data_IF_207922831660
#
_entry.id   IF_207922831660
#
_cell.length_a   1.000
_cell.length_b   1.000
_cell.length_c   1.000
_cell.angle_alpha   90.00
_cell.angle_beta   90.00
_cell.angle_gamma   90.00
#
_symmetry.space_group_name_H-M   'P 1'
#
loop_
_entity.id
_entity.type
_entity.pdbx_description
1 polymer ?
#
# COMPACT_ATOMS: atom_id res chain seq x y z
N UNK A 1 -29.57 5.26 10.67
CA UNK A 1 -29.28 5.61 12.60
C UNK A 1 -28.03 4.41 12.98
N UNK A 2 -28.07 3.38 12.61
CA UNK A 2 -26.58 2.61 13.06
C UNK A 2 -25.43 3.41 12.08
N UNK A 3 -24.89 3.54 11.09
CA UNK A 3 -23.53 4.50 10.30
C UNK A 3 -23.27 5.55 10.88
N UNK A 4 -25.07 6.15 11.39
CA UNK A 4 -23.97 7.43 12.65
C UNK A 4 -23.56 7.23 13.78
N UNK A 5 -24.12 5.83 14.26
CA UNK A 5 -23.59 5.43 15.96
C UNK A 5 -21.74 5.36 15.71
N UNK A 6 -21.77 4.71 14.74
CA UNK A 6 -20.20 3.62 14.46
C UNK A 6 -19.33 5.18 14.12
N UNK A 7 -20.48 6.07 13.20
CA UNK A 7 -18.98 7.24 13.19
C UNK A 7 -18.69 8.23 14.57
N UNK A 8 -20.04 8.52 15.07
CA UNK A 8 -20.17 9.20 16.84
C UNK A 8 -18.66 7.86 17.39
N UNK A 9 -18.72 6.78 16.78
CA UNK A 9 -17.79 5.71 17.90
C UNK A 9 -16.79 5.74 17.64
N UNK A 10 -16.09 6.35 16.57
CA UNK A 10 -14.83 6.88 16.14
C UNK A 10 -14.66 5.52 15.20
N UNK A 11 -15.38 4.80 14.31
CA UNK A 11 -15.45 3.55 13.40
C UNK A 11 -15.26 4.55 12.01
N UNK A 12 -14.83 4.09 11.19
CA UNK A 12 -14.80 4.64 9.69
C UNK A 12 -15.56 3.41 8.65
N UNK A 13 -15.91 3.90 7.66
CA UNK A 13 -17.01 2.79 6.97
C UNK A 13 -16.25 3.30 5.53
N UNK A 14 -15.82 1.73 4.98
CA UNK A 14 -14.88 2.10 3.65
C UNK A 14 -15.56 1.34 2.28
N UNK A 15 -14.81 0.95 1.69
CA UNK A 15 -15.20 1.22 0.17
C UNK A 15 -15.27 -0.73 0.20
N UNK A 16 -16.35 -0.89 -0.35
CA UNK A 16 -16.07 -2.63 -0.48
C UNK A 16 -17.40 -3.27 -2.15
N UNK A 17 -17.20 -2.22 -2.97
CA UNK A 17 -18.49 -1.85 -4.09
C UNK A 17 -19.76 -2.27 -3.76
N UNK A 18 -20.28 -1.85 -4.67
CA UNK A 18 -22.26 -1.57 -4.38
C UNK A 18 -22.75 -2.91 -4.65
N UNK A 19 -22.15 -3.81 -5.48
CA UNK A 19 -22.88 -5.00 -6.00
C UNK A 19 -22.00 -6.16 -5.43
N UNK A 20 -20.93 -6.13 -4.82
CA UNK A 20 -19.99 -7.38 -4.29
C UNK A 20 -20.02 -8.47 -5.80
N UNK A 21 -19.45 -8.01 -6.74
CA UNK A 21 -19.19 -8.56 -7.90
C UNK A 21 -18.11 -9.48 -7.66
N UNK A 22 -18.10 -11.00 -7.61
CA UNK A 22 -16.94 -12.01 -7.35
C UNK A 22 -16.66 -13.02 -8.66
N UNK A 23 -15.39 -12.73 -9.62
CA UNK A 23 -14.41 -11.16 -9.17
C UNK A 23 -15.17 -9.94 -9.61
N UNK A 24 -14.93 -9.06 -9.32
CA UNK A 24 -15.15 -7.43 -9.97
C UNK A 24 -15.16 -7.41 -11.56
N UNK A 25 -13.73 -7.76 -11.98
CA UNK A 25 -13.41 -7.78 -13.65
C UNK A 25 -13.89 -8.92 -14.72
N UNK A 26 -14.99 -9.58 -14.26
CA UNK A 26 -15.53 -10.64 -14.66
C UNK A 26 -16.69 -10.11 -16.27
N UNK A 27 -16.58 -11.18 -16.58
CA UNK A 27 -17.34 -10.67 -18.23
C UNK A 27 -16.82 -9.63 -18.88
N UNK A 28 -15.55 -9.34 -18.96
CA UNK A 28 -14.80 -8.42 -19.95
C UNK A 28 -15.95 -7.23 -20.00
N UNK A 29 -16.39 -6.85 -18.67
CA UNK A 29 -17.22 -5.26 -18.80
C UNK A 29 -16.53 -4.31 -17.60
N UNK A 30 -15.53 -3.99 -18.08
CA UNK A 30 -14.85 -2.76 -17.69
C UNK A 30 -15.40 -1.80 -17.11
N UNK A 31 -16.22 -1.12 -17.88
CA UNK A 31 -17.30 0.18 -17.69
C UNK A 31 -18.01 -0.26 -16.42
N UNK A 32 -18.87 -1.66 -16.23
CA UNK A 32 -19.48 -2.18 -14.93
C UNK A 32 -18.72 -2.18 -13.95
N UNK A 33 -17.35 -2.53 -13.78
CA UNK A 33 -16.54 -2.88 -12.91
C UNK A 33 -15.96 -1.75 -12.26
N UNK A 34 -15.66 -0.56 -13.08
CA UNK A 34 -15.87 0.88 -12.96
C UNK A 34 -16.36 1.21 -12.17
N UNK A 35 -17.71 1.33 -12.58
CA UNK A 35 -19.02 1.88 -12.25
C UNK A 35 -19.69 1.41 -10.35
N UNK A 36 -19.30 -0.03 -10.41
CA UNK A 36 -19.74 -0.47 -9.27
C UNK A 36 -18.70 0.30 -7.70
N UNK A 37 -17.47 0.46 -8.17
CA UNK A 37 -16.60 0.81 -7.55
C UNK A 37 -16.94 2.16 -7.16
N UNK A 38 -16.75 3.22 -8.43
CA UNK A 38 -16.95 4.20 -8.72
C UNK A 38 -18.46 5.07 -7.82
N UNK A 39 -19.26 4.52 -7.66
CA UNK A 39 -20.67 4.44 -6.84
C UNK A 39 -20.66 4.33 -5.74
N UNK A 40 -19.56 3.20 -5.14
CA UNK A 40 -19.58 2.83 -3.83
C UNK A 40 -18.75 4.35 -3.14
N UNK A 41 -17.32 4.35 -3.80
CA UNK A 41 -16.71 5.36 -3.05
C UNK A 41 -17.79 6.66 -2.73
N UNK A 42 -18.25 6.88 -4.03
CA UNK A 42 -19.45 7.99 -3.57
C UNK A 42 -20.21 8.14 -2.76
N UNK A 43 -20.96 6.79 -2.48
CA UNK A 43 -22.08 6.88 -2.14
C UNK A 43 -21.43 6.55 -0.11
N UNK A 44 -20.18 6.12 -0.14
CA UNK A 44 -19.22 6.25 1.57
C UNK A 44 -18.96 7.27 1.52
N UNK A 45 -18.51 8.36 1.05
CA UNK A 45 -18.68 9.59 1.10
C UNK A 45 -19.23 10.60 1.28
N UNK A 46 -20.60 10.16 0.46
CA UNK A 46 -21.70 11.08 0.90
C UNK A 46 -22.33 10.90 2.56
N UNK A 47 -21.96 9.69 2.75
CA UNK A 47 -22.16 9.28 4.43
C UNK A 47 -21.81 10.91 5.76
N UNK A 48 -22.56 11.30 5.91
CA UNK A 48 -22.22 12.67 6.93
C UNK A 48 -21.49 11.81 7.91
N UNK A 49 -20.41 12.81 8.16
CA UNK A 49 -19.52 12.66 8.76
C UNK A 49 -18.28 11.80 8.66
N UNK A 50 -18.70 10.70 7.69
CA UNK A 50 -17.82 9.22 6.68
C UNK A 50 -16.70 10.39 5.87
N UNK A 51 -15.68 9.80 6.27
CA UNK A 51 -14.72 10.00 5.17
C UNK A 51 -13.95 8.66 4.55
N UNK A 52 -14.19 7.76 3.75
CA UNK A 52 -13.79 6.54 3.28
C UNK A 52 -12.04 6.69 2.73
N UNK A 53 -10.89 5.84 3.46
CA UNK A 53 -9.89 6.37 2.52
C UNK A 53 -9.72 4.76 2.12
N UNK A 54 -10.04 3.52 2.24
CA UNK A 54 -9.72 2.48 2.33
C UNK A 54 -10.86 1.05 1.29
N UNK A 55 -9.86 0.79 0.41
CA UNK A 55 -11.09 -0.11 -0.31
C UNK A 55 -10.19 -1.52 0.40
N UNK A 56 -11.63 -2.59 0.20
CA UNK A 56 -11.16 -4.07 -0.09
C UNK A 56 -11.65 -4.88 -1.50
N UNK A 57 -11.49 -5.54 -1.90
CA UNK A 57 -12.13 -6.36 -2.96
C UNK A 57 -12.27 -7.00 -2.84
N UNK A 58 -13.92 -7.30 -3.37
CA UNK A 58 -15.11 -8.60 -2.72
C UNK A 58 -13.90 -9.68 -3.24
N UNK A 59 -14.19 -10.62 -2.59
CA UNK A 59 -13.95 -12.55 -2.72
C UNK A 59 -12.53 -12.73 -2.42
N UNK A 60 -11.27 -11.33 -1.84
CA UNK A 60 -10.20 -11.65 -2.29
C UNK A 60 -9.38 -12.07 -1.22
N UNK A 61 -9.98 -13.20 -0.48
CA UNK A 61 -10.04 -14.37 0.45
C UNK A 61 -10.30 -15.30 0.33
N UNK A 62 -10.40 -15.49 -0.96
CA UNK A 62 -11.96 -16.73 -1.37
C UNK A 62 -11.14 -17.40 -2.79
N UNK A 63 -11.11 -15.93 -3.86
CA UNK A 63 -10.84 -16.11 -5.48
C UNK A 63 -9.90 -15.22 -5.67
N UNK A 64 -9.07 -15.46 -6.95
CA UNK A 64 -8.00 -14.48 -7.23
C UNK A 64 -8.44 -13.35 -8.04
N UNK A 65 -8.65 -12.40 -7.55
CA UNK A 65 -9.63 -11.25 -8.18
C UNK A 65 -8.95 -9.60 -7.76
N UNK A 66 -8.03 -9.10 -6.46
CA UNK A 66 -6.91 -8.36 -6.81
C UNK A 66 -6.48 -8.47 -8.27
N UNK A 67 -6.16 -6.99 -8.73
CA UNK A 67 -5.87 -7.24 -9.97
C UNK A 67 -4.84 -5.79 -10.42
N UNK A 68 -3.42 -5.51 -11.32
CA UNK A 68 -2.89 -4.52 -11.48
C UNK A 68 -4.02 -3.63 -12.18
N UNK A 69 -4.62 -3.83 -12.90
CA UNK A 69 -5.17 -3.19 -14.02
C UNK A 69 -6.46 -2.78 -12.93
N UNK A 70 -7.18 -3.29 -12.30
CA UNK A 70 -7.97 -2.84 -10.96
C UNK A 70 -7.18 -1.43 -10.42
N UNK A 71 -5.85 -1.53 -10.03
CA UNK A 71 -5.39 -0.97 -9.18
C UNK A 71 -4.82 0.77 -10.30
N UNK A 72 -3.82 0.18 -11.21
CA UNK A 72 -3.78 1.34 -12.18
C UNK A 72 -5.23 1.68 -13.12
N UNK A 73 -5.83 1.44 -13.53
CA UNK A 73 -7.38 2.12 -14.41
C UNK A 73 -8.32 2.35 -13.50
N UNK A 74 -8.77 1.96 -12.31
CA UNK A 74 -10.22 2.08 -11.35
C UNK A 74 -9.88 2.71 -10.01
N UNK A 75 -8.52 2.08 -8.84
CA UNK A 75 -8.57 2.76 -8.00
C UNK A 75 -7.31 4.11 -8.11
N UNK A 76 -7.10 4.27 -8.75
CA UNK A 76 -5.75 5.25 -9.30
C UNK A 76 -6.77 6.49 -10.02
N UNK A 77 -7.80 6.34 -10.63
CA UNK A 77 -8.80 7.70 -11.20
C UNK A 77 -9.40 7.53 -9.52
N UNK A 78 -9.80 9.32 -9.89
CA UNK A 78 -11.34 9.41 -9.31
C UNK A 78 -12.62 9.97 -10.01
N UNK A 79 -13.81 9.60 -9.06
CA UNK A 79 -14.99 9.55 -9.63
C UNK A 79 -15.09 10.98 -10.04
N UNK A 80 -16.63 10.73 -10.83
CA UNK A 80 -16.80 12.27 -11.41
C UNK A 80 -16.59 13.47 -10.26
N UNK A 81 -17.50 12.86 -9.64
CA UNK A 81 -17.38 14.34 -7.95
C UNK A 81 -16.08 14.25 -7.60
N UNK A 82 -15.19 13.79 -8.09
CA UNK A 82 -13.71 14.00 -7.88
C UNK A 82 -13.12 13.17 -6.07
N UNK A 83 -14.20 12.30 -6.28
CA UNK A 83 -13.30 11.58 -4.82
C UNK A 83 -12.38 9.78 -5.42
N UNK A 84 -11.78 10.15 -4.47
CA UNK A 84 -10.83 8.94 -4.14
C UNK A 84 -10.18 8.63 -2.83
N UNK A 85 -9.14 7.39 -3.15
CA UNK A 85 -9.21 6.76 -1.66
C UNK A 85 -7.48 6.67 -2.10
N UNK A 86 -7.17 6.45 -0.10
CA UNK A 86 -5.75 6.27 -0.26
C UNK A 86 -4.70 4.70 -0.05
N UNK A 87 -5.71 4.16 0.70
CA UNK A 87 -5.09 2.30 0.65
C UNK A 87 -6.35 1.34 -0.05
N UNK A 88 -5.53 0.38 -0.11
CA UNK A 88 -6.21 -0.98 -0.39
C UNK A 88 -6.21 -1.99 0.40
N UNK A 89 -6.72 -3.04 0.93
CA UNK A 89 -6.35 -4.03 1.74
C UNK A 89 -6.84 -4.96 1.38
N UNK A 90 -6.43 -5.77 -0.24
CA UNK A 90 -6.94 -6.96 -0.16
C UNK A 90 -5.74 -7.96 -0.62
N UNK A 91 -4.59 -7.77 -0.64
CA UNK A 91 -3.62 -9.07 -0.57
C UNK A 91 -3.35 -9.24 0.91
N UNK A 92 -3.27 -10.99 1.02
CA UNK A 92 -3.12 -11.30 2.27
C UNK A 92 -1.63 -12.01 2.42
N UNK A 93 -1.34 -11.27 3.82
CA UNK A 93 -0.01 -11.61 4.21
C UNK A 93 0.03 -13.14 5.09
N UNK A 94 0.90 -13.90 4.05
CA UNK A 94 1.33 -15.23 4.87
C UNK A 94 2.61 -15.10 5.62
N UNK A 95 2.39 -15.39 6.82
CA UNK A 95 3.78 -15.53 7.88
C UNK A 95 4.07 -16.97 7.73
N UNK A 96 5.27 -17.06 7.14
CA UNK A 96 5.79 -18.94 7.03
C UNK A 96 7.11 -18.85 7.96
N UNK A 97 7.61 -20.33 8.33
CA UNK A 97 8.66 -21.07 8.44
C UNK A 97 10.59 -20.40 7.66
N UNK A 98 9.94 -19.86 6.53
CA UNK A 98 11.08 -18.66 6.09
C UNK A 98 11.50 -17.62 6.64
N UNK A 99 10.68 -16.99 7.06
CA UNK A 99 11.58 -16.04 8.31
C UNK A 99 12.17 -16.39 9.48
N UNK A 100 13.04 -16.63 9.77
CA UNK A 100 13.84 -16.82 10.71
C UNK A 100 14.54 -16.38 11.43
N UNK A 101 13.75 -14.51 11.70
CA UNK A 101 13.17 -13.73 13.08
C UNK A 101 12.51 -14.56 13.95
N UNK A 102 11.47 -15.39 13.36
CA UNK A 102 10.15 -15.84 14.09
C UNK A 102 10.50 -17.26 14.78
N UNK A 103 10.24 -17.36 16.01
CA UNK A 103 10.03 -18.71 17.01
C UNK A 103 9.31 -19.58 16.26
N UNK A 104 9.59 -20.75 15.89
CA UNK A 104 9.32 -21.57 15.33
C UNK A 104 7.64 -22.14 16.08
N UNK A 105 7.38 -21.80 16.95
CA UNK A 105 6.47 -21.98 17.80
C UNK A 105 5.04 -21.65 17.01
N UNK A 106 5.79 -20.33 16.81
CA UNK A 106 4.30 -18.94 16.08
C UNK A 106 3.92 -19.43 14.53
N UNK A 107 4.76 -20.59 13.69
CA UNK A 107 4.57 -20.16 12.50
C UNK A 107 4.74 -22.27 12.07
N UNK A 108 4.90 -22.93 13.08
CA UNK A 108 4.32 -24.48 12.75
C UNK A 108 3.74 -24.68 13.76
N UNK A 109 2.66 -26.03 13.62
CA UNK A 109 1.81 -26.57 13.84
C UNK A 109 2.83 -27.57 15.04
N UNK A 110 1.73 -28.35 16.14
CA UNK A 110 2.40 -29.49 16.60
C UNK A 110 3.26 -30.74 15.81
N UNK A 111 2.45 -30.47 14.76
CA UNK A 111 2.89 -32.00 13.75
C UNK A 111 4.24 -31.26 12.71
N UNK A 112 4.55 -30.16 12.94
CA UNK A 112 5.84 -29.89 12.09
C UNK A 112 5.07 -29.07 10.82
N UNK A 113 4.17 -29.32 10.22
CA UNK A 113 3.36 -28.29 9.60
C UNK A 113 3.48 -26.80 9.56
N UNK A 114 3.13 -26.54 8.37
CA UNK A 114 3.08 -25.00 8.43
C UNK A 114 2.14 -24.40 8.85
N UNK A 115 1.71 -23.19 10.00
CA UNK A 115 0.35 -22.71 10.61
C UNK A 115 -0.50 -22.28 9.68
N UNK A 116 0.13 -21.21 8.68
CA UNK A 116 -0.94 -20.47 7.90
C UNK A 116 -1.43 -20.80 6.58
N UNK A 117 0.04 -21.14 5.92
CA UNK A 117 -0.05 -21.77 4.24
C UNK A 117 -1.62 -23.25 4.24
N UNK A 118 -1.45 -23.73 5.26
CA UNK A 118 -3.05 -24.79 5.32
C UNK A 118 -4.62 -23.78 5.13
N UNK A 119 -4.09 -22.78 5.72
CA UNK A 119 -5.73 -21.82 4.97
C UNK A 119 -5.76 -21.11 3.87
N UNK A 120 -4.81 -21.43 2.85
CA UNK A 120 -5.07 -20.72 1.82
C UNK A 120 -6.25 -21.29 0.64
N UNK A 121 -7.37 -21.48 -0.12
CA UNK A 121 -8.16 -21.34 -0.77
C UNK A 121 -7.89 -22.77 -1.86
N UNK A 122 -7.12 -22.45 -2.33
CA UNK A 122 -6.54 -23.37 -3.52
C UNK A 122 -4.96 -23.68 -3.91
N UNK A 123 -4.02 -24.61 -4.42
CA UNK A 123 -2.92 -24.67 -4.90
C UNK A 123 -2.82 -23.10 -5.08
N UNK A 124 -3.35 -22.50 -6.17
CA UNK A 124 -2.70 -21.59 -7.66
C UNK A 124 -3.31 -20.09 -6.93
N UNK A 125 -3.61 -20.13 -5.42
CA UNK A 125 -4.15 -18.87 -4.79
C UNK A 125 -2.92 -18.13 -5.02
N UNK A 126 -3.23 -16.75 -5.18
CA UNK A 126 -1.97 -15.67 -5.73
C UNK A 126 -2.13 -14.45 -5.06
N UNK A 127 -3.36 -13.90 -4.57
CA UNK A 127 -3.68 -12.90 -3.47
C UNK A 127 -2.70 -12.51 -2.41
N UNK A 128 -1.46 -13.08 -2.35
CA UNK A 128 -0.75 -13.02 -1.24
C UNK A 128 0.69 -12.35 -1.55
N UNK A 129 0.95 -12.21 -0.31
CA UNK A 129 2.32 -11.94 0.16
C UNK A 129 3.13 -12.46 1.27
N UNK A 130 4.28 -13.10 1.32
CA UNK A 130 4.70 -13.84 2.26
C UNK A 130 5.70 -12.75 2.74
N UNK A 131 5.51 -13.50 4.40
CA UNK A 131 6.66 -12.41 5.60
C UNK A 131 6.90 -11.40 5.45
N UNK A 132 5.63 -10.24 5.10
CA UNK A 132 5.61 -8.87 4.77
C UNK A 132 4.50 -8.37 5.55
N UNK A 133 4.28 -8.14 6.71
CA UNK A 133 2.97 -7.66 7.53
C UNK A 133 3.17 -5.91 7.64
N UNK A 134 3.66 -5.42 6.57
CA UNK A 134 3.56 -3.83 6.84
C UNK A 134 2.85 -3.11 5.48
N UNK A 135 2.53 -2.31 5.59
CA UNK A 135 1.53 -1.20 4.56
C UNK A 135 3.13 -1.35 3.30
N UNK A 136 2.73 -0.82 1.84
CA UNK A 136 3.40 -0.98 0.49
C UNK A 136 2.91 -0.39 0.03
N UNK A 137 3.55 -0.13 -1.36
CA UNK A 137 2.85 1.07 -2.19
C UNK A 137 2.41 0.20 -3.86
N UNK A 138 1.18 0.14 -4.07
CA UNK A 138 0.85 -0.14 -5.42
C UNK A 138 0.75 1.39 -6.38
N UNK A 139 1.50 1.13 -7.59
CA UNK A 139 1.56 1.94 -8.55
C UNK A 139 1.19 3.38 -8.11
N UNK A 140 2.61 3.84 -7.48
CA UNK A 140 2.65 5.49 -6.36
C UNK A 140 1.45 6.07 -5.49
N UNK A 141 0.39 5.16 -5.88
CA UNK A 141 -1.08 6.58 -5.07
C UNK A 141 -1.55 5.32 -4.14
N UNK A 142 -1.38 3.97 -3.96
CA UNK A 142 -2.00 3.40 -2.93
C UNK A 142 -1.27 3.13 -2.25
N UNK A 143 -1.46 3.01 -0.99
CA UNK A 143 -1.02 1.66 0.42
C UNK A 143 -1.94 0.60 0.24
N UNK A 144 -1.06 -0.51 -0.28
CA UNK A 144 -1.79 -2.07 0.18
C UNK A 144 -1.41 -2.15 2.05
N UNK A 145 -2.64 -2.49 2.35
CA UNK A 145 -2.23 -2.94 3.99
C UNK A 145 -2.91 -4.53 4.14
N UNK A 146 -2.20 -5.09 3.37
CA UNK A 146 -1.89 -6.69 3.42
C UNK A 146 -2.86 -6.90 5.09
N UNK A 147 -4.22 -7.88 4.24
CA UNK A 147 -4.76 -8.76 5.74
C UNK A 147 -3.84 -9.85 6.18
N UNK A 148 -4.33 -10.28 7.13
CA UNK A 148 -3.61 -11.16 7.62
C UNK A 148 -4.52 -12.64 7.25
N UNK A 149 -3.24 -13.99 6.99
CA UNK A 149 -4.08 -14.97 7.16
C UNK A 149 -3.98 -15.61 8.28
N UNK A 150 -5.20 -16.34 9.17
CA UNK A 150 -6.26 -16.72 8.12
C UNK A 150 -7.00 -15.20 8.43
N UNK A 151 -8.31 -15.00 7.43
CA UNK A 151 -9.49 -14.79 7.50
C UNK A 151 -10.29 -15.40 8.28
N UNK A 152 -11.67 -15.18 8.85
CA UNK A 152 -12.49 -16.35 9.41
C UNK A 152 -13.50 -16.77 8.21
N UNK A 153 -13.59 -16.14 7.06
CA UNK A 153 -13.98 -17.11 5.79
C UNK A 153 -12.87 -18.29 5.59
N UNK A 154 -11.28 -18.04 5.64
CA UNK A 154 -10.39 -19.07 5.00
C UNK A 154 -10.47 -20.05 6.41
N UNK A 155 -10.72 -19.69 7.72
CA UNK A 155 -10.56 -20.37 8.85
C UNK A 155 -11.68 -21.54 8.27
N UNK A 156 -13.25 -20.69 8.82
CA UNK A 156 -14.40 -21.07 8.64
C UNK A 156 -14.23 -22.41 7.44
N UNK A 157 -13.42 -22.55 6.36
CA UNK A 157 -13.66 -22.96 4.97
C UNK A 157 -12.92 -24.40 5.37
N UNK A 158 -11.92 -24.44 5.95
CA UNK A 158 -11.01 -25.72 6.85
C UNK A 158 -11.56 -26.11 7.78
N UNK A 159 -11.61 -25.31 8.86
CA UNK A 159 -12.36 -25.83 10.29
C UNK A 159 -13.89 -25.96 11.11
N UNK A 160 -14.60 -25.37 10.37
CA UNK A 160 -16.19 -25.22 10.49
C UNK A 160 -16.24 -23.55 11.12
N UNK A 161 -17.13 -23.20 11.13
CA UNK A 161 -17.47 -21.90 12.05
C UNK A 161 -16.87 -22.11 13.18
N UNK A 162 -17.26 -20.98 14.02
CA UNK A 162 -16.52 -20.87 15.43
C UNK A 162 -15.68 -21.94 15.98
N UNK A 163 -14.47 -22.94 15.34
CA UNK A 163 -13.58 -23.56 16.01
C UNK A 163 -12.46 -22.70 16.94
N UNK A 164 -12.59 -22.90 17.97
CA UNK A 164 -11.37 -22.51 18.74
C UNK A 164 -9.62 -22.57 18.08
N UNK A 165 -9.49 -23.34 17.17
CA UNK A 165 -7.90 -23.38 16.47
C UNK A 165 -8.30 -21.84 15.41
N UNK A 166 -8.90 -21.39 15.05
CA UNK A 166 -9.04 -20.17 14.14
C UNK A 166 -8.43 -19.47 15.22
N UNK A 167 -8.76 -18.98 16.54
CA UNK A 167 -8.82 -18.05 17.39
C UNK A 167 -6.90 -18.09 17.79
N UNK A 168 -7.01 -19.33 18.43
CA UNK A 168 -5.73 -19.58 18.69
C UNK A 168 -4.51 -19.04 17.30
N UNK A 169 -4.83 -19.45 16.52
CA UNK A 169 -3.68 -19.32 14.88
C UNK A 169 -4.18 -17.65 14.93
N UNK A 170 -5.26 -17.05 14.62
CA UNK A 170 -5.38 -15.88 14.73
C UNK A 170 -4.49 -14.98 15.97
N UNK A 171 -4.29 -15.42 16.86
CA UNK A 171 -3.23 -14.81 18.37
C UNK A 171 -1.95 -15.06 17.95
N UNK A 172 -1.87 -16.70 16.95
CA UNK A 172 -0.48 -16.42 16.81
C UNK A 172 0.07 -15.34 15.79
N UNK A 173 -0.44 -14.85 15.13
CA UNK A 173 -0.36 -13.96 13.97
C UNK A 173 -0.30 -12.67 14.18
N UNK A 174 -1.30 -12.39 15.20
CA UNK A 174 -1.24 -11.14 16.11
C UNK A 174 0.40 -11.16 16.76
N UNK A 175 0.87 -12.40 17.62
CA UNK A 175 1.93 -11.90 18.15
C UNK A 175 2.59 -12.05 17.16
N UNK A 176 2.96 -12.82 15.68
CA UNK A 176 3.90 -11.95 14.80
C UNK A 176 3.85 -11.02 14.45
N UNK A 177 2.72 -9.90 14.18
CA UNK A 177 2.56 -8.90 13.82
C UNK A 177 3.35 -7.80 14.44
N UNK A 178 3.23 -8.37 16.29
CA UNK A 178 4.08 -7.68 17.21
C UNK A 178 5.12 -7.81 17.31
N UNK A 179 5.84 -8.89 17.09
CA UNK A 179 7.63 -9.50 17.17
C UNK A 179 8.04 -8.53 15.57
N UNK A 180 7.19 -8.27 14.53
CA UNK A 180 7.97 -7.57 13.56
C UNK A 180 7.30 -5.87 13.54
N UNK A 181 6.90 -5.82 14.37
CA UNK A 181 6.67 -4.31 14.67
C UNK A 181 5.59 -3.70 13.21
N UNK A 182 4.51 -4.64 12.59
CA UNK A 182 4.00 -4.78 11.29
C UNK A 182 2.44 -4.35 11.82
N UNK A 183 1.76 -4.39 10.88
CA UNK A 183 0.16 -4.54 11.04
C UNK A 183 -0.63 -5.56 10.79
N UNK A 184 -1.40 -5.78 11.70
CA UNK A 184 -2.24 -7.55 11.69
C UNK A 184 -3.74 -6.26 11.47
N UNK A 185 -4.20 -6.56 10.02
CA UNK A 185 -5.52 -6.21 9.27
C UNK A 185 -6.44 -7.71 9.30
N UNK A 186 -7.82 -7.73 10.29
CA UNK A 186 -8.49 -8.46 10.65
C UNK A 186 -9.27 -8.44 9.44
N UNK A 187 -9.81 -9.87 8.98
CA UNK A 187 -11.06 -10.03 8.38
C UNK A 187 -11.82 -10.89 8.83
N UNK A 188 -13.42 -10.10 8.97
CA UNK A 188 -14.07 -10.81 9.90
C UNK A 188 -15.57 -10.30 9.32
N UNK A 189 -16.64 -11.40 9.20
CA UNK A 189 -18.00 -11.13 8.59
C UNK A 189 -19.04 -11.35 9.95
N UNK A 190 -20.11 -10.38 9.45
CA UNK A 190 -21.53 -10.95 10.80
C UNK A 190 -22.20 -12.06 10.35
N UNK A 191 -21.36 -12.84 10.01
CA UNK A 191 -22.37 -14.07 9.10
C UNK A 191 -22.22 -15.52 10.80
N UNK A 192 -21.73 -14.88 11.24
CA UNK A 192 -21.69 -16.08 12.27
C UNK A 192 -20.50 -17.32 12.02
N UNK A 193 -19.36 -17.15 11.10
CA UNK A 193 -18.14 -17.79 10.97
C UNK A 193 -17.10 -17.58 11.91
N UNK A 194 -16.75 -17.04 12.53
CA UNK A 194 -16.82 -16.52 14.12
C UNK A 194 -17.56 -15.34 14.75
N UNK A 195 -17.71 -15.97 15.80
CA UNK A 195 -18.51 -15.26 17.30
C UNK A 195 -17.89 -13.81 17.68
N UNK A 196 -18.84 -13.17 18.27
CA UNK A 196 -18.69 -11.88 19.30
C UNK A 196 -17.68 -11.88 20.09
N UNK A 197 -17.73 -13.16 20.64
CA UNK A 197 -17.09 -13.69 22.30
C UNK A 197 -15.27 -14.30 21.48
N UNK A 198 -15.39 -14.67 20.75
CA UNK A 198 -13.67 -15.03 20.14
C UNK A 198 -13.08 -13.84 19.41
N UNK A 199 -13.86 -12.41 18.89
CA UNK A 199 -13.35 -11.72 18.26
C UNK A 199 -12.77 -10.76 19.81
N UNK A 200 -13.34 -10.32 21.12
CA UNK A 200 -13.56 -10.37 22.33
C UNK A 200 -12.13 -10.76 22.66
N UNK A 201 -11.84 -12.11 22.56
CA UNK A 201 -10.75 -12.85 22.94
C UNK A 201 -9.71 -12.54 22.18
N UNK A 202 -9.32 -12.57 21.13
CA UNK A 202 -8.14 -11.74 20.27
C UNK A 202 -7.66 -10.43 20.63
N UNK A 203 -9.29 -9.59 21.26
CA UNK A 203 -8.59 -7.95 21.93
C UNK A 203 -7.91 -8.18 22.90
N UNK A 204 -8.66 -8.87 24.36
CA UNK A 204 -7.98 -9.50 25.19
C UNK A 204 -6.99 -9.78 25.52
N UNK A 205 -6.67 -11.18 24.28
CA UNK A 205 -5.20 -11.51 24.20
C UNK A 205 -4.39 -10.29 24.00
N UNK A 206 -4.34 -9.34 22.97
CA UNK A 206 -3.77 -8.53 22.43
C UNK A 206 -3.22 -7.42 23.89
N UNK A 207 -4.54 -7.10 24.27
CA UNK A 207 -4.30 -6.12 25.61
C UNK A 207 -3.11 -6.76 26.75
N UNK A 208 -3.67 -8.50 27.00
CA UNK A 208 -3.36 -8.51 27.96
C UNK A 208 -1.53 -8.93 28.14
N UNK A 209 -1.29 -9.37 26.77
CA UNK A 209 -0.12 -10.35 26.58
C UNK A 209 0.85 -8.80 26.11
N UNK A 210 0.87 -8.31 25.36
CA UNK A 210 1.30 -6.82 24.71
C UNK A 210 1.00 -5.26 24.91
N UNK A 211 0.11 -5.06 25.87
CA UNK A 211 -0.61 -3.53 26.19
C UNK A 211 -0.01 -2.88 25.52
N UNK A 212 0.28 -2.05 25.91
CA UNK A 212 1.23 -0.63 25.11
C UNK A 212 2.11 -1.23 23.54
N UNK A 213 2.42 -1.80 23.41
CA UNK A 213 2.71 -2.51 22.11
C UNK A 213 1.41 -2.23 21.36
N UNK A 214 0.31 -2.03 21.61
CA UNK A 214 -0.53 -2.61 20.35
C UNK A 214 -1.25 -1.37 20.61
N UNK A 215 -2.21 -1.09 19.03
CA UNK A 215 -2.85 0.21 18.92
C UNK A 215 -4.05 -0.05 17.94
N UNK A 216 -5.25 -0.16 18.14
CA UNK A 216 -6.18 -0.24 17.10
C UNK A 216 -7.01 1.03 16.71
N UNK A 217 -6.46 0.70 15.33
CA UNK A 217 -6.60 2.19 14.15
C UNK A 217 -7.77 1.81 13.18
N UNK A 218 -8.33 2.90 12.82
CA UNK A 218 -9.28 2.56 11.68
C UNK A 218 -8.57 2.93 10.37
N UNK A 219 -8.75 2.63 9.43
CA UNK A 219 -7.46 2.45 8.33
C UNK A 219 -7.33 4.64 7.87
N UNK A 220 -8.56 5.04 8.63
CA UNK A 220 -7.81 6.47 8.46
C UNK A 220 -7.07 6.97 9.32
N UNK A 221 -7.02 6.44 11.02
CA UNK A 221 -6.05 6.88 11.50
C UNK A 221 -4.91 6.39 11.23
N UNK A 222 -4.25 5.12 10.68
CA UNK A 222 -3.01 4.45 10.14
C UNK A 222 -3.02 5.66 8.87
N UNK A 223 -2.97 5.87 8.14
CA UNK A 223 -2.47 6.25 6.89
C UNK A 223 -2.69 8.08 7.01
N UNK A 224 -3.51 8.78 8.23
CA UNK A 224 -3.17 9.77 8.98
C UNK A 224 -1.88 9.74 9.16
N UNK A 225 -1.50 8.57 10.02
CA UNK A 225 -0.18 8.57 10.28
C UNK A 225 0.97 8.61 9.69
N UNK A 226 0.68 7.67 8.65
CA UNK A 226 1.99 7.55 7.77
C UNK A 226 1.94 8.61 6.85
N UNK A 227 0.84 9.91 6.64
CA UNK A 227 1.12 10.69 6.33
C UNK A 227 2.05 11.87 7.17
N UNK A 228 1.64 11.78 8.10
CA UNK A 228 2.80 12.84 9.15
C UNK A 228 3.81 12.45 9.49
N UNK A 229 4.04 10.89 9.62
CA UNK A 229 5.00 10.66 10.46
C UNK A 229 6.54 10.18 9.63
N UNK A 230 5.50 9.48 8.23
CA UNK A 230 6.60 8.62 7.46
C UNK A 230 6.70 9.87 6.32
N UNK A 231 5.20 10.23 5.89
CA UNK A 231 5.73 11.26 4.92
C UNK A 231 5.86 12.67 4.57
N UNK A 232 5.85 13.01 6.17
CA UNK A 232 5.84 14.89 6.16
C UNK A 232 5.20 15.50 5.47
N UNK A 233 3.92 15.15 5.98
CA UNK A 233 2.55 15.58 5.35
C UNK A 233 2.56 15.75 3.60
N UNK A 234 3.42 15.39 3.05
CA UNK A 234 2.81 14.51 1.71
C UNK A 234 2.86 13.24 1.22
N UNK A 235 1.25 13.10 1.61
CA UNK A 235 0.38 12.15 0.84
C UNK A 235 1.15 11.71 -0.49
N UNK A 236 0.90 10.17 -0.55
CA UNK A 236 1.09 10.09 -2.13
C UNK A 236 0.67 10.32 -2.96
N UNK A 237 -1.01 10.78 -2.85
CA UNK A 237 -2.21 11.43 -3.84
C UNK A 237 -1.82 13.11 -3.35
N UNK A 238 -1.83 13.85 -4.34
CA UNK A 238 -2.20 15.00 -4.30
C UNK A 238 -3.83 15.78 -3.76
N UNK A 239 -4.26 16.49 -3.64
CA UNK A 239 -5.49 16.89 -3.28
C UNK A 239 -6.66 16.97 -4.29
N UNK A 240 -5.91 16.38 -5.78
CA UNK A 240 -6.81 15.82 -6.88
C UNK A 240 -6.87 14.88 -6.74
N UNK A 241 -6.15 14.07 -5.88
CA UNK A 241 -6.51 12.51 -6.20
C UNK A 241 -5.02 11.74 -7.32
N UNK A 242 -4.23 13.07 -7.64
CA UNK A 242 -3.08 12.08 -8.59
C UNK A 242 -2.03 12.13 -7.90
N UNK A 243 -0.84 11.69 -8.59
CA UNK A 243 0.52 11.43 -8.01
C UNK A 243 1.34 12.43 -7.27
N UNK A 244 1.66 12.30 -6.25
CA UNK A 244 1.67 13.65 -5.33
C UNK A 244 3.57 13.68 -5.52
N UNK A 245 4.47 12.60 -6.42
CA UNK A 245 5.62 12.88 -6.11
C UNK A 245 6.46 12.42 -5.40
N UNK A 246 5.69 11.27 -4.51
CA UNK A 246 6.14 11.19 -3.25
C UNK A 246 6.85 9.55 -3.64
N UNK A 247 7.63 9.14 -3.31
CA UNK A 247 8.32 7.51 -3.45
C UNK A 247 9.09 6.25 -2.47
N UNK A 248 8.96 5.97 -2.07
CA UNK A 248 9.49 4.50 -1.21
C UNK A 248 10.45 4.08 -1.86
N UNK A 249 11.60 3.93 -1.45
CA UNK A 249 12.66 2.96 -1.58
C UNK A 249 13.86 3.02 -0.35
N UNK A 250 14.65 1.69 -0.31
CA UNK A 250 16.10 1.31 0.03
C UNK A 250 17.29 2.83 -0.85
N UNK A 251 17.52 3.46 -0.64
CA UNK A 251 18.58 4.21 -1.28
C UNK A 251 19.77 3.95 -0.50
N UNK A 252 20.15 3.66 0.72
CA UNK A 252 21.23 3.17 0.99
C UNK A 252 21.61 1.68 1.35
N UNK A 253 20.48 0.89 1.33
CA UNK A 253 20.66 -0.81 1.31
C UNK A 253 20.58 -1.49 2.51
N UNK A 254 20.28 -0.29 3.62
CA UNK A 254 20.09 -0.85 4.55
C UNK A 254 18.86 -1.82 5.25
N UNK A 255 18.09 -1.97 4.29
CA UNK A 255 17.01 -2.83 4.25
C UNK A 255 15.84 -2.15 4.95
N UNK A 256 15.79 -1.12 4.95
CA UNK A 256 14.34 -0.67 5.48
C UNK A 256 14.39 1.07 4.42
N UNK A 257 12.82 1.33 3.96
CA UNK A 257 12.30 2.16 3.31
C UNK A 257 12.76 3.78 3.25
N UNK A 258 13.06 4.59 2.49
CA UNK A 258 13.89 6.06 2.30
C UNK A 258 12.61 6.54 1.75
N UNK A 259 11.92 7.62 1.68
CA UNK A 259 11.24 8.43 0.91
C UNK A 259 12.09 9.38 0.30
N UNK A 260 11.24 9.75 -0.97
CA UNK A 260 11.81 10.67 -2.08
C UNK A 260 10.76 11.38 -2.42
N UNK A 261 10.65 12.60 -2.11
CA UNK A 261 9.43 14.24 -2.47
C UNK A 261 10.55 14.95 -3.32
N UNK A 262 9.80 14.98 -4.53
CA UNK A 262 9.80 15.82 -5.61
C UNK A 262 8.44 16.60 -6.33
N UNK A 263 7.44 16.83 -5.65
CA UNK A 263 6.72 17.74 -6.44
C UNK A 263 6.54 19.39 -6.18
N UNK A 264 5.85 19.85 -6.70
CA UNK A 264 5.75 21.62 -6.57
C UNK A 264 5.87 22.53 -5.46
N UNK A 265 6.08 21.48 -4.57
CA UNK A 265 6.10 22.13 -3.36
C UNK A 265 6.72 22.14 -2.26
N UNK A 266 7.64 20.63 -2.62
CA UNK A 266 8.54 19.75 -1.51
C UNK A 266 9.57 19.91 -2.55
N UNK A 267 11.15 19.52 -2.21
CA UNK A 267 12.29 18.54 -2.73
C UNK A 267 12.84 17.99 -2.07
N UNK A 268 12.54 17.09 -1.08
CA UNK A 268 12.94 16.59 0.49
C UNK A 268 13.50 15.03 -0.14
N UNK A 269 14.33 14.57 -0.25
CA UNK A 269 14.97 13.12 0.73
C UNK A 269 14.86 12.72 2.09
N UNK A 270 14.05 11.81 2.49
CA UNK A 270 14.34 11.13 3.56
C UNK A 270 14.86 10.05 4.07
N UNK A 271 16.10 9.60 4.66
CA UNK A 271 16.28 8.58 4.91
C UNK A 271 16.32 8.27 6.28
N UNK A 272 15.74 6.88 6.58
CA UNK A 272 15.48 6.41 7.86
C UNK A 272 16.50 5.76 8.65
N UNK A 273 16.79 6.34 10.10
CA UNK A 273 17.78 5.81 10.66
C UNK A 273 18.10 4.79 11.79
N UNK A 274 17.92 3.61 11.33
CA UNK A 274 16.68 2.97 12.15
C UNK A 274 17.10 2.73 13.78
N UNK A 275 18.54 3.31 14.22
CA UNK A 275 19.21 3.31 15.53
C UNK A 275 18.65 4.35 16.25
N UNK A 276 18.55 5.71 15.88
CA UNK A 276 18.43 6.81 16.28
C UNK A 276 16.98 7.23 16.57
N UNK A 277 16.31 6.25 15.66
CA UNK A 277 14.48 6.58 15.46
C UNK A 277 14.32 7.65 14.70
N UNK A 278 15.21 8.61 13.60
CA UNK A 278 15.23 9.74 13.14
C UNK A 278 15.12 9.91 11.73
N UNK A 279 15.09 10.71 10.88
CA UNK A 279 15.43 11.21 9.76
C UNK A 279 16.85 11.49 9.57
N UNK A 280 17.31 11.19 7.87
CA UNK A 280 18.57 12.07 7.94
C UNK A 280 17.93 12.58 6.47
N UNK A 281 17.70 14.31 6.08
CA UNK A 281 17.14 14.96 5.23
C UNK A 281 18.28 15.11 3.95
N UNK A 282 18.15 15.47 2.92
CA UNK A 282 19.00 16.08 2.18
C UNK A 282 17.77 16.12 1.01
N UNK A 283 18.27 17.29 0.07
CA UNK A 283 17.66 17.96 -1.09
C UNK A 283 17.24 16.79 -2.27
N UNK A 284 16.47 16.76 -2.78
CA UNK A 284 15.37 15.84 -4.02
C UNK A 284 16.16 16.92 -5.10
N UNK A 285 16.99 16.52 -5.99
CA UNK A 285 17.79 17.23 -6.93
C UNK A 285 16.58 17.51 -8.23
N UNK A 286 15.73 16.87 -8.34
CA UNK A 286 14.78 16.52 -9.50
C UNK A 286 13.28 16.51 -8.93
N UNK A 287 12.17 17.51 -9.85
CA UNK A 287 10.65 17.08 -10.04
C UNK A 287 10.88 15.31 -10.11
N UNK A 288 9.90 14.78 -9.47
CA UNK A 288 9.29 13.38 -9.84
C UNK A 288 7.69 13.31 -10.85
N UNK A 289 7.04 14.58 -10.16
CA UNK A 289 5.80 14.92 -11.35
C UNK A 289 5.80 16.29 -11.99
N UNK A 290 5.47 16.65 -12.75
CA UNK A 290 5.25 17.51 -13.27
C UNK A 290 3.92 18.75 -12.28
N UNK A 291 4.27 20.07 -12.63
CA UNK A 291 2.92 20.80 -12.30
C UNK A 291 2.05 21.01 -12.66
N UNK A 292 0.53 20.27 -11.57
CA UNK A 292 -0.78 20.53 -12.25
C UNK A 292 -0.96 18.95 -12.74
N UNK A 293 -0.66 18.24 -12.43
CA UNK A 293 -0.33 16.81 -13.28
C UNK A 293 -1.41 16.19 -13.21
N UNK A 294 -2.82 16.10 -13.69
CA UNK A 294 -3.80 15.30 -13.93
C UNK A 294 -3.17 13.64 -14.00
N UNK A 295 -4.06 12.76 -13.49
CA UNK A 295 -3.54 11.40 -13.89
C UNK A 295 -3.44 10.93 -15.65
N UNK A 296 -2.29 10.74 -16.11
CA UNK A 296 -2.39 10.55 -17.29
C UNK A 296 -1.38 11.67 -18.07
N UNK A 297 -1.01 12.84 -17.60
CA UNK A 297 -0.14 13.83 -18.22
C UNK A 297 1.35 13.45 -17.66
N UNK A 298 2.16 12.44 -17.98
CA UNK A 298 3.72 12.55 -17.36
C UNK A 298 4.61 13.27 -18.73
N UNK A 299 5.10 14.59 -18.60
CA UNK A 299 5.93 15.36 -18.88
C UNK A 299 7.16 15.02 -18.19
N UNK A 300 7.20 14.75 -16.65
CA UNK A 300 8.26 14.22 -15.95
C UNK A 300 8.59 12.71 -15.94
N UNK A 301 9.37 12.08 -16.78
CA UNK A 301 9.99 11.02 -16.58
C UNK A 301 11.05 10.95 -15.35
N UNK A 302 10.40 10.66 -14.60
CA UNK A 302 11.68 10.09 -12.94
C UNK A 302 11.26 8.98 -12.95
N UNK A 303 12.35 8.21 -13.08
CA UNK A 303 12.52 6.61 -12.80
C UNK A 303 14.04 6.25 -11.77
N UNK A 304 13.74 5.71 -11.12
CA UNK A 304 14.68 5.16 -10.34
C UNK A 304 14.95 3.66 -10.73
N UNK A 305 16.40 3.54 -10.28
CA UNK A 305 16.74 2.00 -10.97
C UNK A 305 18.92 2.23 -10.35
N UNK A 306 18.89 1.07 -10.35
CA UNK A 306 20.28 0.39 -9.56
C UNK A 306 21.11 0.07 -10.83
N UNK A 307 21.63 1.04 -11.53
CA UNK A 307 22.33 0.50 -12.64
C UNK A 307 24.04 0.73 -12.67
N UNK A 308 24.46 1.25 -11.20
CA UNK A 308 25.94 1.18 -11.31
C UNK A 308 26.38 0.00 -10.62
N UNK A 309 27.55 -0.77 -10.67
CA UNK A 309 27.91 -1.72 -10.34
C UNK A 309 28.37 -2.29 -8.48
N UNK A 310 27.96 -0.55 -8.21
CA UNK A 310 28.13 -0.43 -6.43
C UNK A 310 26.47 -0.48 -6.00
N UNK A 311 25.65 -0.93 -6.64
CA UNK A 311 24.45 -0.81 -6.48
C UNK A 311 23.78 0.37 -5.78
N UNK A 312 24.04 1.53 -6.03
CA UNK A 312 23.48 2.69 -5.25
C UNK A 312 22.59 3.03 -6.39
N UNK A 313 21.53 3.78 -5.69
CA UNK A 313 19.93 4.28 -6.79
C UNK A 313 20.32 5.13 -7.39
N UNK A 314 20.15 5.51 -8.77
CA UNK A 314 20.03 6.16 -9.41
C UNK A 314 18.88 6.87 -10.12
N UNK A 315 18.82 7.74 -10.29
CA UNK A 315 17.36 8.83 -10.41
C UNK A 315 17.62 9.59 -11.84
N UNK A 316 17.05 9.12 -12.85
CA UNK A 316 17.33 9.59 -14.18
C UNK A 316 15.72 10.23 -14.37
N UNK A 317 15.85 11.61 -14.94
CA UNK A 317 14.91 12.57 -14.90
C UNK A 317 15.02 12.92 -16.47
N UNK A 318 13.94 13.66 -17.32
CA UNK A 318 13.93 14.40 -18.11
C UNK A 318 13.59 16.13 -17.76
N UNK A 319 14.43 16.61 -17.60
CA UNK A 319 13.51 17.87 -17.53
C UNK A 319 14.05 18.96 -17.96
N UNK A 320 12.93 19.75 -18.69
CA UNK A 320 13.81 21.37 -19.15
C UNK A 320 14.76 22.13 -18.04
N UNK A 321 15.09 22.84 -18.86
CA UNK A 321 16.10 23.79 -17.44
C UNK A 321 15.02 25.01 -17.27
N UNK A 322 15.23 25.68 -16.13
CA UNK A 322 14.49 27.06 -16.03
C UNK A 322 14.74 28.29 -16.25
N UNK A 323 13.88 28.21 -17.74
CA UNK A 323 14.22 29.03 -18.90
C UNK A 323 14.38 28.65 -20.11
N UNK A 324 14.80 27.54 -20.33
CA UNK A 324 14.62 26.80 -21.47
C UNK A 324 13.81 25.62 -21.71
N UNK A 325 12.05 26.13 -21.45
CA UNK A 325 11.19 25.00 -21.81
C UNK A 325 11.40 24.29 -23.50
N UNK A 326 11.84 24.46 -24.19
CA UNK A 326 11.98 24.28 -25.14
C UNK A 326 13.18 22.85 -25.72
N UNK A 327 14.15 22.87 -24.80
CA UNK A 327 15.04 22.26 -24.90
C UNK A 327 15.33 20.92 -23.55
N UNK A 328 14.09 19.98 -22.81
CA UNK A 328 14.50 19.15 -21.93
C UNK A 328 16.03 18.16 -21.99
N UNK A 329 16.75 18.08 -21.13
CA UNK A 329 17.55 17.18 -21.64
C UNK A 329 17.95 16.48 -20.02
N UNK A 330 18.43 14.70 -20.55
CA UNK A 330 18.26 13.70 -19.79
C UNK A 330 19.30 13.94 -18.59
N UNK A 331 19.06 14.08 -17.50
CA UNK A 331 20.11 14.11 -16.32
C UNK A 331 19.75 12.74 -15.46
N UNK A 332 20.96 12.35 -14.82
CA UNK A 332 20.98 11.22 -13.58
C UNK A 332 21.77 12.10 -12.75
N UNK A 333 21.16 11.26 -11.67
CA UNK A 333 21.73 11.43 -9.76
C UNK A 333 21.78 10.20 -9.49
N UNK A 334 22.93 10.15 -8.71
CA UNK A 334 22.83 8.88 -7.96
C UNK A 334 23.43 9.18 -6.40
N UNK A 335 22.61 8.40 -5.59
CA UNK A 335 22.60 8.43 -3.82
C UNK A 335 23.89 7.83 -3.82
N UNK A 336 24.74 8.88 -3.23
CA UNK A 336 26.50 8.01 -2.78
C UNK A 336 26.50 8.66 -1.73
N UNK A 337 27.27 8.18 -0.63
CA UNK A 337 27.65 8.57 0.58
C UNK A 337 26.25 9.45 1.38
N UNK A 338 25.15 9.62 0.95
CA UNK A 338 23.82 9.96 1.51
C UNK A 338 23.54 11.18 1.03
N UNK A 339 23.68 11.37 -0.09
CA UNK A 339 23.51 12.67 -0.96
C UNK A 339 23.54 12.19 -2.37
N UNK A 340 22.54 12.89 -2.90
CA UNK A 340 22.27 12.94 -4.31
C UNK A 340 23.26 13.67 -5.59
N UNK A 341 24.21 12.64 -6.04
CA UNK A 341 25.60 13.52 -6.85
C UNK A 341 25.09 13.39 -8.78
N UNK A 342 25.13 14.45 -9.27
CA UNK A 342 25.14 14.23 -10.55
C UNK A 342 26.24 12.92 -11.36
N UNK A 343 25.68 12.13 -11.82
CA UNK A 343 25.99 11.10 -12.95
C UNK A 343 26.04 11.53 -14.24
N UNK A 344 26.74 12.22 -15.19
CA UNK A 344 27.11 12.24 -16.36
C UNK A 344 27.17 11.41 -17.18
N UNK A 345 28.09 10.47 -16.58
CA UNK A 345 28.07 8.74 -17.14
C UNK A 345 26.92 8.51 -17.72
N UNK A 346 26.37 8.35 -17.11
CA UNK A 346 24.80 7.47 -17.35
C UNK A 346 23.86 8.06 -18.27
N UNK A 347 24.53 9.81 -18.44
CA UNK A 347 23.75 9.90 -19.98
C UNK A 347 24.07 10.43 -21.09
N UNK A 348 25.34 10.18 -20.75
CA UNK A 348 26.34 10.55 -22.11
C UNK A 348 25.89 9.51 -23.10
N UNK A 349 25.73 10.83 -24.16
CA UNK A 349 25.34 9.89 -25.56
C UNK A 349 23.72 9.65 -25.67
N UNK A 350 22.73 10.31 -24.81
CA UNK A 350 21.56 10.46 -24.68
C UNK A 350 21.15 11.48 -25.34
N UNK A 351 20.32 11.70 -26.63
CA UNK A 351 19.74 12.62 -27.03
C UNK A 351 18.99 13.25 -26.70
N UNK A 352 19.26 14.81 -26.73
CA UNK A 352 18.02 15.53 -26.42
C UNK A 352 16.83 15.48 -27.28
N UNK A 353 16.12 15.59 -26.69
CA UNK A 353 14.61 15.69 -26.99
C UNK A 353 13.86 17.00 -27.48
N UNK A 354 13.44 16.85 -29.29
CA UNK A 354 12.67 17.93 -28.94
C UNK A 354 11.44 18.24 -28.48
N UNK A 355 10.60 19.68 -27.81
CA UNK A 355 9.61 19.66 -27.29
C UNK A 355 8.11 19.10 -28.01
N UNK A 356 7.69 19.02 -29.06
CA UNK A 356 7.24 17.96 -30.23
C UNK A 356 7.06 16.49 -29.70
N UNK A 357 8.11 16.17 -29.17
CA UNK A 357 8.26 14.44 -28.79
C UNK A 357 7.70 14.07 -27.96
N UNK A 358 7.54 14.61 -26.81
CA UNK A 358 6.68 14.39 -25.47
C UNK A 358 5.51 13.74 -25.63
N UNK A 359 4.70 14.06 -25.81
CA UNK A 359 3.11 13.60 -26.23
C UNK A 359 3.02 12.01 -27.10
N UNK A 360 4.26 11.81 -27.14
CA UNK A 360 3.72 10.22 -28.08
C UNK A 360 4.75 9.00 -27.11
N UNK A 361 5.54 9.41 -26.49
CA UNK A 361 6.49 8.44 -25.62
C UNK A 361 5.83 7.73 -24.27
N UNK A 362 4.38 6.94 -24.86
CA UNK A 362 4.02 5.69 -24.58
C UNK A 362 4.71 4.68 -24.18
N UNK A 363 6.08 4.57 -23.15
CA UNK A 363 6.37 2.96 -23.40
C UNK A 363 5.38 2.29 -22.29
N UNK A 364 5.46 1.60 -23.29
CA UNK A 364 4.71 0.13 -22.82
C UNK A 364 4.99 -0.29 -21.36
#
# INVERSE_FOLDING_TARGET
>A
PQLRRWIAEGLSIEVHTVDHPCPLLQGGDFDKARGTYDRCVDLMASIPGNHPVAFRMPCCDSRNTPSPRFWTEIFNRTTTPGNFLQADSSVFNITTPGDTSLPRTLVRDDDGGERFRKYLPFPSFVNTIEDYPYPYVIGRMCWEFPCVVPSDWEAQNLQRPNNPRTVADMQAALDVAVLKQGTFNLVFHPHGWIRNDQVVELIDHAVKKHGRKVKFLTFREAVERMNTHLLADQPLRNERGGDNGVRLLDLNGDGFLDVVQGNETVRRTRVWNPTELSWRECETPAPLVDAGSVVGDELAVARFGIVRGDASVSLFTLAAELGDADSPRWRCFSFVDGEWQPDERLVAGLPRLPSSSLAGMCFR
#
